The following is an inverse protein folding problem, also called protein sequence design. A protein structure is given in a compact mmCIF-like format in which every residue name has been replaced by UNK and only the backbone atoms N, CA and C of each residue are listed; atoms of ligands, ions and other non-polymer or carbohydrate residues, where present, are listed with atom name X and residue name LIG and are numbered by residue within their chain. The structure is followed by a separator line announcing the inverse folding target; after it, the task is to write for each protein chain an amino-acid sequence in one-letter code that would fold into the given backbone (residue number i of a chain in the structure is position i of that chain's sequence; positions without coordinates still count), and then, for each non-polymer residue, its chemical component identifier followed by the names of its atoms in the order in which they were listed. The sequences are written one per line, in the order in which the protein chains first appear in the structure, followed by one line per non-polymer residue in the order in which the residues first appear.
data_IF_699044736870
#
_entry.id   IF_699044736870
#
_cell.length_a   1.000
_cell.length_b   1.000
_cell.length_c   1.000
_cell.angle_alpha   90.00
_cell.angle_beta   90.00
_cell.angle_gamma   90.00
#
_symmetry.space_group_name_H-M   'P 1'
#
loop_
_entity.id
_entity.type
_entity.pdbx_description
1 polymer ?
#
# COMPACT_ATOMS: atom_id res chain seq x y z
N UNK A 1 15.76 -41.74 36.04
CA UNK A 1 16.00 -40.31 35.86
C UNK A 1 16.55 -39.66 34.66
N UNK A 2 15.58 -39.21 33.71
CA UNK A 2 15.67 -38.95 32.31
C UNK A 2 17.07 -37.56 32.16
N UNK A 3 18.14 -38.00 30.89
CA UNK A 3 19.47 -37.67 30.85
C UNK A 3 18.71 -36.04 30.66
N UNK A 4 17.67 -35.30 30.21
CA UNK A 4 17.24 -34.10 29.85
C UNK A 4 17.02 -33.36 31.20
N UNK A 5 16.80 -34.22 32.25
CA UNK A 5 16.46 -33.50 33.42
C UNK A 5 17.94 -32.55 33.92
N UNK A 6 18.84 -33.58 33.54
CA UNK A 6 20.56 -32.60 34.10
C UNK A 6 20.90 -31.47 33.29
N UNK A 7 20.29 -31.79 31.71
CA UNK A 7 20.66 -30.69 30.98
C UNK A 7 19.68 -29.20 31.57
N UNK A 8 19.11 -29.44 31.98
CA UNK A 8 18.09 -28.55 32.23
C UNK A 8 18.43 -27.43 33.60
N UNK A 9 18.67 -28.58 34.54
CA UNK A 9 19.82 -27.95 36.32
C UNK A 9 20.60 -27.33 35.80
N UNK A 10 21.81 -28.31 34.75
CA UNK A 10 22.63 -27.27 34.31
C UNK A 10 22.56 -25.75 34.14
N UNK A 11 21.26 -25.86 32.79
CA UNK A 11 21.53 -24.56 32.33
C UNK A 11 20.87 -23.32 33.22
N UNK A 12 19.85 -23.83 34.77
CA UNK A 12 19.41 -23.06 34.98
C UNK A 12 20.67 -22.62 36.58
N UNK A 13 21.51 -23.06 36.39
CA UNK A 13 22.51 -23.17 37.51
C UNK A 13 23.34 -21.58 37.45
N UNK A 14 23.06 -21.37 35.91
CA UNK A 14 24.00 -20.16 35.74
C UNK A 14 23.02 -19.24 35.39
N UNK A 15 22.08 -19.12 35.60
CA UNK A 15 20.93 -18.00 35.02
C UNK A 15 21.04 -16.52 34.26
N UNK A 16 21.86 -15.91 34.60
CA UNK A 16 21.96 -14.52 33.54
C UNK A 16 23.13 -14.98 32.35
N UNK A 17 24.10 -16.11 32.62
CA UNK A 17 24.43 -16.86 30.95
C UNK A 17 23.65 -17.30 30.20
N UNK A 18 22.65 -17.97 31.12
CA UNK A 18 21.40 -18.85 29.86
C UNK A 18 20.58 -17.66 29.15
N UNK A 19 20.11 -16.80 29.80
CA UNK A 19 18.92 -15.67 29.46
C UNK A 19 19.74 -14.93 28.30
N UNK A 20 21.28 -14.39 28.91
CA UNK A 20 22.04 -13.80 28.08
C UNK A 20 22.10 -14.59 26.76
N UNK A 21 22.65 -15.92 26.65
CA UNK A 21 22.42 -16.46 25.39
C UNK A 21 21.27 -16.86 24.24
N UNK A 22 20.15 -17.25 25.18
CA UNK A 22 18.96 -17.48 24.41
C UNK A 22 18.57 -16.21 24.02
N UNK A 23 18.38 -15.19 24.88
CA UNK A 23 18.36 -13.62 23.91
C UNK A 23 18.98 -12.95 23.15
N UNK A 24 20.51 -13.58 22.66
CA UNK A 24 20.87 -13.41 21.67
C UNK A 24 20.23 -14.18 20.37
N UNK A 25 19.74 -15.44 20.82
CA UNK A 25 19.46 -16.31 19.47
C UNK A 25 18.21 -15.95 19.32
N UNK A 26 17.75 -15.29 20.17
CA UNK A 26 15.74 -15.04 20.09
C UNK A 26 15.54 -13.97 19.28
N UNK A 27 16.88 -12.79 19.54
CA UNK A 27 17.31 -11.47 19.09
C UNK A 27 17.70 -11.72 17.48
N UNK A 28 18.41 -12.70 16.86
CA UNK A 28 19.04 -13.16 15.78
C UNK A 28 18.05 -13.41 14.82
N UNK A 29 16.80 -13.98 15.41
CA UNK A 29 15.75 -14.26 14.57
C UNK A 29 14.73 -13.48 14.57
N UNK A 30 14.39 -12.31 15.68
CA UNK A 30 13.50 -11.09 15.41
C UNK A 30 14.17 -10.29 14.74
N UNK A 31 15.53 -9.86 14.61
CA UNK A 31 15.69 -8.90 13.31
C UNK A 31 15.64 -9.66 11.97
N UNK A 32 15.74 -10.95 11.79
CA UNK A 32 15.79 -11.77 10.67
C UNK A 32 14.11 -11.83 9.81
N UNK A 33 13.24 -12.06 11.05
CA UNK A 33 11.71 -11.73 10.95
C UNK A 33 11.18 -10.10 10.39
N UNK A 34 12.12 -9.31 11.31
CA UNK A 34 11.55 -7.97 11.01
C UNK A 34 12.30 -7.53 9.17
N UNK A 35 13.15 -7.86 9.44
CA UNK A 35 13.92 -7.60 7.48
C UNK A 35 12.97 -8.31 7.01
N UNK A 36 12.41 -9.64 6.82
CA UNK A 36 11.65 -9.78 5.89
C UNK A 36 10.60 -9.28 5.97
N UNK A 37 9.74 -8.73 6.96
CA UNK A 37 8.60 -8.09 6.84
C UNK A 37 8.35 -6.83 6.10
N UNK A 38 9.61 -5.92 6.41
CA UNK A 38 10.26 -4.68 5.77
C UNK A 38 10.35 -4.90 4.70
N UNK A 39 10.80 -6.03 3.79
CA UNK A 39 11.46 -6.19 2.34
C UNK A 39 10.23 -6.80 1.79
N UNK A 40 8.93 -7.49 2.31
CA UNK A 40 7.90 -7.96 1.77
C UNK A 40 6.37 -6.68 1.77
N UNK A 41 6.89 -5.33 2.64
CA UNK A 41 6.23 -3.83 2.61
C UNK A 41 6.58 -3.45 0.93
N UNK A 42 7.73 -3.87 1.34
CA UNK A 42 8.39 -2.46 0.28
C UNK A 42 8.56 -3.41 -1.42
N UNK A 43 7.96 -4.79 -1.33
CA UNK A 43 7.92 -5.72 -2.54
C UNK A 43 6.29 -5.95 -3.03
N UNK A 44 5.72 -5.60 -1.64
CA UNK A 44 3.89 -5.47 -1.91
C UNK A 44 3.59 -4.82 -2.53
N UNK A 45 4.29 -3.37 -2.86
CA UNK A 45 4.08 -2.48 -3.50
C UNK A 45 4.64 -2.48 -5.41
N UNK A 46 5.27 -3.41 -5.41
CA UNK A 46 5.55 -3.27 -6.99
C UNK A 46 4.62 -4.61 -7.57
N UNK A 47 3.94 -5.70 -6.53
CA UNK A 47 3.50 -6.90 -7.46
C UNK A 47 1.90 -6.05 -7.67
N UNK A 48 1.43 -5.00 -7.15
CA UNK A 48 -0.05 -4.24 -6.82
C UNK A 48 -0.54 -2.95 -7.57
N UNK A 49 0.52 -2.08 -7.72
CA UNK A 49 0.26 -0.85 -9.03
C UNK A 49 0.75 -1.03 -10.21
N UNK A 50 1.96 -1.44 -10.71
CA UNK A 50 2.89 -0.82 -11.52
C UNK A 50 2.84 -1.35 -13.24
N UNK A 51 2.52 -2.59 -13.03
CA UNK A 51 2.91 -2.85 -14.21
C UNK A 51 2.00 -2.99 -15.70
N UNK A 52 0.74 -2.25 -15.30
CA UNK A 52 -0.65 -2.08 -16.53
C UNK A 52 -0.89 -0.90 -16.43
N UNK A 53 -0.71 -0.02 -15.14
CA UNK A 53 -1.10 1.88 -15.00
C UNK A 53 -0.15 2.92 -15.59
N UNK A 54 -0.41 3.77 -16.45
CA UNK A 54 0.12 4.07 -16.71
C UNK A 54 -0.04 5.72 -16.21
N UNK A 55 0.49 6.57 -15.38
CA UNK A 55 0.22 8.24 -14.52
C UNK A 55 0.56 8.95 -15.53
N UNK A 56 -0.36 10.02 -16.06
CA UNK A 56 0.09 11.23 -16.72
C UNK A 56 0.04 11.99 -15.98
N UNK A 57 0.64 13.50 -15.37
CA UNK A 57 0.47 14.28 -14.87
C UNK A 57 0.69 15.85 -15.61
N UNK A 58 1.03 16.81 -15.00
CA UNK A 58 1.21 18.34 -15.36
C UNK A 58 2.68 18.53 -15.38
N UNK A 59 3.92 18.96 -15.64
CA UNK A 59 4.90 19.20 -15.95
C UNK A 59 4.97 20.24 -15.09
N UNK A 60 4.44 21.13 -14.95
CA UNK A 60 4.27 22.21 -14.08
C UNK A 60 4.31 21.77 -12.37
N UNK A 61 3.33 21.09 -11.97
CA UNK A 61 2.50 20.84 -10.97
C UNK A 61 0.84 19.59 -11.01
N UNK A 62 1.58 18.98 -10.08
CA UNK A 62 -0.09 17.82 -10.03
C UNK A 62 -1.33 18.76 -9.33
N UNK A 63 -1.20 19.49 -9.17
CA UNK A 63 -2.33 21.01 -8.87
C UNK A 63 -3.38 21.21 -9.94
N UNK A 64 -2.21 21.54 -11.49
CA UNK A 64 -2.33 22.16 -12.51
C UNK A 64 -3.33 21.47 -13.34
N UNK A 65 -4.89 21.71 -13.70
CA UNK A 65 -5.19 20.45 -14.65
C UNK A 65 -4.80 20.14 -15.80
N UNK A 66 -5.17 19.19 -15.95
CA UNK A 66 -4.70 18.82 -17.93
C UNK A 66 -6.19 19.00 -18.06
N UNK A 67 -6.10 19.33 -20.03
CA UNK A 67 -7.50 19.36 -19.87
C UNK A 67 -8.04 18.38 -20.58
N UNK A 68 -9.85 18.15 -20.30
CA UNK A 68 -10.42 17.13 -20.57
C UNK A 68 -10.53 16.55 -21.74
N UNK A 69 -9.79 17.09 -22.91
CA UNK A 69 -9.70 16.98 -24.50
C UNK A 69 -8.28 16.02 -24.61
N UNK A 70 -7.35 15.88 -23.30
CA UNK A 70 -6.53 15.08 -23.76
C UNK A 70 -7.40 13.40 -23.45
N UNK A 71 -8.61 13.05 -22.79
CA UNK A 71 -9.02 11.96 -23.03
C UNK A 71 -9.56 10.56 -23.81
N UNK A 72 -10.16 11.38 -24.41
CA UNK A 72 -9.86 10.86 -26.21
C UNK A 72 -9.07 10.48 -26.77
N UNK A 73 -8.15 11.68 -26.48
CA UNK A 73 -6.63 11.36 -27.40
C UNK A 73 -5.74 10.14 -27.03
N UNK A 74 -5.88 10.31 -25.30
CA UNK A 74 -5.41 8.86 -24.77
C UNK A 74 -5.69 7.60 -25.10
N UNK A 75 -7.30 7.75 -25.17
CA UNK A 75 -8.08 6.10 -25.55
C UNK A 75 -7.44 5.42 -26.97
N UNK A 76 -7.70 6.88 -27.91
CA UNK A 76 -6.94 6.40 -29.28
C UNK A 76 -5.52 5.96 -29.25
N UNK A 77 -5.05 6.03 -28.35
CA UNK A 77 -3.72 5.31 -28.56
C UNK A 77 -3.68 3.61 -28.28
N UNK A 78 -2.87 3.14 -29.24
CA UNK A 78 -3.09 1.66 -29.48
C UNK A 78 -2.52 0.81 -28.08
N UNK A 79 -3.33 0.03 -27.60
CA UNK A 79 -2.62 -0.46 -26.05
C UNK A 79 -3.23 -0.22 -25.10
N UNK A 80 -3.67 1.13 -24.75
CA UNK A 80 -4.21 1.82 -23.97
C UNK A 80 -5.56 0.89 -23.77
N UNK A 81 -6.49 0.37 -22.73
CA UNK A 81 -7.37 0.03 -22.53
C UNK A 81 -8.79 0.69 -21.83
N UNK A 82 -8.09 1.66 -21.12
CA UNK A 82 -8.88 2.58 -20.69
C UNK A 82 -8.19 3.76 -20.17
N UNK A 83 -9.13 4.97 -20.34
CA UNK A 83 -8.50 6.28 -19.29
C UNK A 83 -9.22 7.06 -17.84
N UNK A 84 -9.00 6.60 -17.12
CA UNK A 84 -9.64 7.57 -15.66
C UNK A 84 -8.97 8.91 -15.55
N UNK A 85 -9.43 9.95 -14.85
CA UNK A 85 -8.38 10.98 -14.62
C UNK A 85 -9.46 11.23 -12.72
N UNK A 86 -7.99 11.53 -12.13
CA UNK A 86 -8.59 12.62 -10.77
C UNK A 86 -7.48 13.74 -11.20
N UNK A 87 -8.54 15.18 -10.56
CA UNK A 87 -8.11 16.14 -10.60
C UNK A 87 -8.36 16.65 -8.84
N UNK A 88 -7.06 16.89 -8.41
CA UNK A 88 -6.96 17.43 -7.02
C UNK A 88 -7.62 18.42 -6.82
N UNK A 89 -8.11 19.06 -5.58
CA UNK A 89 -8.50 20.22 -5.68
C UNK A 89 -8.14 20.61 -4.03
N UNK A 90 -8.12 21.82 -3.78
CA UNK A 90 -7.53 22.03 -2.22
C UNK A 90 -8.76 21.81 -1.21
N UNK A 91 -9.72 20.78 -1.17
CA UNK A 91 -10.66 21.09 -0.01
C UNK A 91 -10.26 20.77 1.40
N UNK A 92 -11.35 21.45 2.32
CA UNK A 92 -11.56 21.74 3.28
C UNK A 92 -12.58 21.19 3.61
N UNK A 93 -12.30 20.65 4.77
CA UNK A 93 -13.64 19.61 5.68
C UNK A 93 -13.89 20.38 7.15
N UNK A 94 -15.24 20.71 7.31
CA UNK A 94 -15.72 21.39 8.46
C UNK A 94 -14.81 22.54 8.73
N UNK A 95 -14.61 23.10 10.02
CA UNK A 95 -14.05 24.38 10.75
C UNK A 95 -12.49 24.32 10.61
N UNK A 96 -12.25 24.46 8.92
CA UNK A 96 -10.17 24.54 8.83
C UNK A 96 -9.85 23.25 8.71
N UNK A 97 -10.33 22.06 7.96
CA UNK A 97 -9.01 20.48 8.29
C UNK A 97 -8.95 20.69 7.03
N UNK A 98 -7.63 20.85 6.58
CA UNK A 98 -7.41 20.42 4.75
C UNK A 98 -7.73 18.97 4.95
N UNK A 99 -8.00 18.57 3.34
CA UNK A 99 -8.14 17.32 3.35
C UNK A 99 -7.94 17.18 2.16
N UNK A 100 -6.78 15.74 1.66
CA UNK A 100 -6.58 15.29 0.46
C UNK A 100 -8.29 15.10 -0.21
N UNK A 101 -8.15 15.90 -1.59
CA UNK A 101 -9.84 16.00 -1.85
C UNK A 101 -9.42 15.97 -3.42
N UNK A 102 -10.10 14.80 -4.70
CA UNK A 102 -9.98 14.80 -5.84
C UNK A 102 -11.91 14.63 -6.35
N UNK A 103 -11.61 15.32 -7.29
CA UNK A 103 -13.04 15.02 -8.37
C UNK A 103 -12.45 13.96 -9.61
N UNK A 104 -13.22 12.77 -9.92
CA UNK A 104 -13.20 11.80 -10.64
C UNK A 104 -14.54 11.16 -11.63
N UNK A 105 -14.53 10.78 -12.38
CA UNK A 105 -15.32 10.13 -12.91
C UNK A 105 -15.83 8.63 -12.28
N UNK A 106 -16.59 8.35 -11.73
CA UNK A 106 -16.87 7.04 -11.07
C UNK A 106 -17.07 5.92 -11.87
N UNK A 107 -17.40 5.78 -13.15
CA UNK A 107 -17.50 5.02 -14.02
C UNK A 107 -16.28 4.53 -14.41
N UNK A 108 -15.34 5.25 -15.27
CA UNK A 108 -14.18 5.71 -15.43
C UNK A 108 -13.15 4.80 -14.22
N UNK A 109 -13.10 5.35 -13.25
CA UNK A 109 -12.58 4.79 -12.09
C UNK A 109 -12.84 3.62 -11.75
N UNK A 110 -14.00 3.58 -11.67
CA UNK A 110 -14.29 1.71 -11.49
C UNK A 110 -13.49 0.57 -12.39
N UNK A 111 -13.64 1.31 -13.76
CA UNK A 111 -12.98 0.29 -14.88
C UNK A 111 -11.28 0.55 -14.65
N UNK A 112 -11.23 1.59 -14.36
CA UNK A 112 -9.53 1.09 -14.35
C UNK A 112 -8.80 0.33 -13.10
N UNK A 113 -9.54 0.83 -11.80
CA UNK A 113 -9.62 0.24 -10.45
C UNK A 113 -9.86 -1.18 -10.10
N UNK A 114 -10.20 -2.33 -10.82
CA UNK A 114 -10.93 -3.61 -10.78
C UNK A 114 -10.67 -4.05 -8.85
N UNK A 115 -9.46 -3.86 -8.73
CA UNK A 115 -9.26 -4.14 -7.14
C UNK A 115 -9.86 -3.18 -6.29
N UNK A 116 -10.59 -1.91 -6.53
CA UNK A 116 -11.39 -1.26 -5.12
C UNK A 116 -12.78 -1.77 -5.46
N UNK A 117 -12.94 -2.95 -3.83
CA UNK A 117 -14.01 -4.03 -3.75
C UNK A 117 -15.10 -2.59 -3.15
N UNK A 118 -15.86 -1.89 -3.53
CA UNK A 118 -17.07 -1.54 -3.14
C UNK A 118 -18.40 -2.38 -3.28
N UNK A 119 -19.59 -2.29 -2.13
CA UNK A 119 -20.66 -2.69 -2.37
C UNK A 119 -21.41 -1.89 -3.88
N UNK A 120 -22.38 -2.56 -4.14
CA UNK A 120 -23.10 -2.39 -5.65
C UNK A 120 -23.75 -1.13 -5.41
N UNK A 121 -24.55 -1.09 -4.30
CA UNK A 121 -25.53 0.09 -3.57
C UNK A 121 -24.19 1.43 -3.22
N UNK A 122 -23.24 1.16 -2.99
CA UNK A 122 -22.45 2.42 -2.79
C UNK A 122 -21.99 2.67 -4.35
N UNK A 123 -21.07 2.27 -5.28
CA UNK A 123 -21.49 2.72 -6.68
C UNK A 123 -22.57 3.26 -7.69
N UNK A 124 -23.57 2.95 -6.91
CA UNK A 124 -24.88 3.10 -7.85
C UNK A 124 -25.08 5.07 -7.05
N UNK A 125 -24.53 4.99 -5.38
CA UNK A 125 -24.86 5.88 -4.88
C UNK A 125 -23.80 7.20 -5.36
N UNK A 126 -22.60 6.45 -6.16
CA UNK A 126 -21.60 7.32 -6.32
C UNK A 126 -21.38 8.12 -7.59
N UNK A 127 -22.47 7.50 -8.39
CA UNK A 127 -22.65 7.42 -9.70
C UNK A 127 -23.74 8.60 -9.74
N UNK A 128 -24.92 8.56 -8.91
CA UNK A 128 -25.96 9.36 -8.76
C UNK A 128 -25.33 10.90 -8.64
#
# INVERSE_FOLDING_TARGET
MTRTGFVIANLFRKRTRTILTLLSVIMAFLLFGLLQSVNTIFNAGADFVGATRLMVQARVSFTSPLPLSMVPKLEAIPGVASVAYQQWFGGVWQQNTPLIMFCLDPQRYRAVYPEWVMPEAQWQAFTD
#
